data_IF_194026025717
#
_entry.id   IF_194026025717
#
_cell.length_a   1.000
_cell.length_b   1.000
_cell.length_c   1.000
_cell.angle_alpha   90.00
_cell.angle_beta   90.00
_cell.angle_gamma   90.00
#
_symmetry.space_group_name_H-M   'P 1'
#
loop_
_entity.id
_entity.type
_entity.pdbx_description
1 polymer ?
#
# COMPACT_ATOMS: atom_id res chain seq x y z
N UNK A 1 -13.39 13.77 4.34
CA UNK A 1 -12.92 14.09 2.81
C UNK A 1 -11.66 13.84 2.18
N UNK A 2 -10.66 14.51 3.02
CA UNK A 2 -9.13 14.71 2.41
C UNK A 2 -8.63 13.32 2.77
N UNK A 3 -9.13 11.80 3.30
CA UNK A 3 -8.23 10.62 3.54
C UNK A 3 -9.18 9.83 2.50
N UNK A 4 -10.49 10.35 2.00
CA UNK A 4 -10.81 9.72 0.41
C UNK A 4 -10.15 10.20 -0.79
N UNK A 5 -10.21 11.71 -0.64
CA UNK A 5 -9.37 12.64 -1.96
C UNK A 5 -7.93 11.79 -1.63
N UNK A 6 -6.90 11.77 -0.81
CA UNK A 6 -5.71 11.03 -0.94
C UNK A 6 -6.02 9.23 -1.14
N UNK A 7 -7.01 8.27 -0.51
CA UNK A 7 -6.45 7.10 -1.10
C UNK A 7 -6.65 7.00 -3.05
N UNK A 8 -7.77 8.04 -3.37
CA UNK A 8 -8.17 8.49 -4.49
C UNK A 8 -6.72 8.46 -5.60
N UNK A 9 -5.90 9.54 -5.48
CA UNK A 9 -4.84 10.04 -5.55
C UNK A 9 -3.44 8.83 -5.76
N UNK A 10 -3.81 8.24 -4.96
CA UNK A 10 -2.96 7.12 -4.41
C UNK A 10 -2.88 5.84 -5.82
N UNK A 11 -4.09 5.67 -5.58
CA UNK A 11 -4.94 4.45 -6.23
C UNK A 11 -4.90 4.92 -7.86
N UNK A 12 -5.10 6.21 -8.27
CA UNK A 12 -4.72 6.92 -9.52
C UNK A 12 -2.97 6.60 -10.04
N UNK A 13 -2.27 7.23 -8.80
CA UNK A 13 -1.25 7.03 -9.21
C UNK A 13 -0.63 5.35 -9.69
N UNK A 14 -1.04 4.82 -8.92
CA UNK A 14 -0.48 3.51 -9.09
C UNK A 14 -1.15 2.62 -10.23
N UNK A 15 -2.30 3.09 -10.77
CA UNK A 15 -3.28 2.51 -11.87
C UNK A 15 -2.14 3.38 -13.25
N UNK A 16 -2.47 4.40 -13.13
CA UNK A 16 -1.32 4.98 -14.16
C UNK A 16 -0.11 4.79 -14.31
N UNK A 17 0.67 4.37 -13.35
CA UNK A 17 2.07 3.59 -13.31
C UNK A 17 1.65 2.17 -14.59
N UNK A 18 1.18 1.00 -13.74
CA UNK A 18 0.49 0.20 -14.60
C UNK A 18 0.04 0.47 -15.92
N UNK A 19 -0.28 1.26 -16.30
CA UNK A 19 -1.15 1.41 -17.23
C UNK A 19 0.36 2.19 -18.71
N UNK A 20 0.79 3.26 -17.79
CA UNK A 20 2.17 3.37 -18.73
C UNK A 20 3.39 2.24 -18.80
N UNK A 21 3.76 1.39 -18.11
CA UNK A 21 4.22 0.84 -17.95
C UNK A 21 3.77 -0.33 -19.13
N UNK A 22 2.54 -1.01 -19.23
CA UNK A 22 1.88 -1.88 -20.05
C UNK A 22 1.99 -1.57 -21.78
N UNK A 23 1.82 -0.05 -21.86
CA UNK A 23 2.01 0.86 -22.90
C UNK A 23 2.82 0.66 -23.46
N UNK A 24 4.48 0.96 -22.77
CA UNK A 24 5.52 1.21 -23.04
C UNK A 24 6.49 -0.38 -23.58
N UNK A 25 6.26 -1.21 -22.95
CA UNK A 25 6.61 -2.44 -23.03
C UNK A 25 5.24 -3.26 -24.33
N UNK A 26 4.62 -2.43 -24.81
CA UNK A 26 3.85 -3.01 -25.80
C UNK A 26 3.02 -4.35 -25.28
N UNK A 27 2.70 -4.16 -24.00
CA UNK A 27 2.04 -5.45 -23.75
C UNK A 27 0.23 -4.80 -23.47
N UNK A 28 -0.40 -5.44 -23.97
CA UNK A 28 -1.92 -5.60 -23.74
C UNK A 28 -2.07 -6.03 -22.05
N UNK A 29 -2.81 -5.39 -21.42
CA UNK A 29 -3.15 -5.63 -19.63
C UNK A 29 -3.30 -6.86 -19.88
N UNK A 30 -3.88 -8.03 -20.87
CA UNK A 30 -4.34 -9.29 -20.73
C UNK A 30 -2.85 -9.88 -20.44
N UNK A 31 -1.78 -9.32 -21.75
CA UNK A 31 -0.69 -10.40 -21.51
C UNK A 31 0.15 -9.39 -20.61
N UNK A 32 0.20 -8.44 -19.85
CA UNK A 32 1.48 -8.08 -19.02
C UNK A 32 0.44 -9.21 -17.58
N UNK A 33 -0.76 -9.33 -17.16
CA UNK A 33 -1.17 -10.20 -16.39
C UNK A 33 -1.05 -11.85 -16.45
N UNK A 34 -0.58 -11.94 -18.02
CA UNK A 34 -0.38 -13.38 -17.68
C UNK A 34 1.08 -13.55 -17.58
N UNK A 35 1.90 -12.39 -17.92
CA UNK A 35 3.64 -12.58 -17.59
C UNK A 35 3.74 -12.39 -16.32
N UNK A 36 3.18 -11.82 -15.52
CA UNK A 36 3.09 -11.42 -13.54
C UNK A 36 2.58 -13.05 -13.16
N UNK A 37 1.47 -13.81 -14.12
CA UNK A 37 1.19 -14.64 -13.21
C UNK A 37 2.17 -15.88 -13.52
N UNK A 38 3.05 -16.10 -14.66
CA UNK A 38 3.80 -17.06 -15.07
C UNK A 38 5.20 -16.85 -14.02
N UNK A 39 5.41 -15.34 -14.03
CA UNK A 39 6.87 -15.33 -13.59
C UNK A 39 7.06 -15.96 -11.80
N UNK A 40 8.37 -15.93 -11.33
CA UNK A 40 8.23 -16.32 -10.37
C UNK A 40 7.83 -15.39 -9.02
N UNK A 41 7.97 -13.97 -9.70
CA UNK A 41 6.89 -12.74 -8.35
C UNK A 41 5.95 -13.53 -8.34
N UNK A 42 5.05 -14.08 -8.92
CA UNK A 42 3.74 -14.82 -8.50
C UNK A 42 3.29 -15.42 -7.30
N UNK A 43 4.44 -16.41 -6.94
CA UNK A 43 4.43 -17.39 -5.61
C UNK A 43 3.92 -16.96 -4.23
N UNK A 44 3.18 -16.76 -4.05
CA UNK A 44 2.19 -16.43 -3.38
C UNK A 44 2.24 -17.40 -2.26
N UNK A 45 2.39 -18.60 -2.20
CA UNK A 45 2.70 -19.22 -0.71
C UNK A 45 4.11 -20.07 -0.97
N UNK A 46 4.93 -19.81 0.18
CA UNK A 46 6.04 -20.42 0.56
C UNK A 46 6.21 -21.91 1.40
N UNK A 47 5.94 -22.21 0.83
CA UNK A 47 6.22 -23.66 1.51
C UNK A 47 7.32 -24.07 2.60
N UNK A 48 8.06 -23.32 2.37
CA UNK A 48 9.76 -24.05 2.91
C UNK A 48 9.84 -23.37 4.26
N UNK A 49 9.74 -23.84 5.55
CA UNK A 49 9.73 -23.87 7.05
C UNK A 49 10.92 -23.01 7.66
N UNK A 50 12.30 -23.13 6.91
CA UNK A 50 13.46 -22.59 7.28
C UNK A 50 13.17 -21.14 6.63
N UNK A 51 12.36 -20.83 5.82
CA UNK A 51 12.32 -19.61 4.77
C UNK A 51 11.45 -18.61 6.14
N UNK A 52 12.14 -17.34 5.58
CA UNK A 52 11.83 -15.89 6.25
C UNK A 52 10.25 -15.74 5.88
N UNK A 53 10.02 -15.74 4.45
CA UNK A 53 8.53 -15.91 4.13
C UNK A 53 7.74 -17.46 4.15
N UNK A 54 8.11 -18.34 4.83
CA UNK A 54 6.93 -19.12 4.65
C UNK A 54 5.53 -18.79 5.46
N UNK A 55 4.43 -19.77 4.77
CA UNK A 55 3.03 -18.85 4.61
C UNK A 55 2.61 -18.69 5.93
N UNK A 56 2.86 -19.72 6.79
CA UNK A 56 2.17 -19.64 8.35
C UNK A 56 2.46 -18.93 8.88
N UNK A 57 4.12 -18.41 9.36
CA UNK A 57 4.50 -17.57 9.93
C UNK A 57 4.21 -16.24 9.29
N UNK A 58 3.86 -16.22 8.10
CA UNK A 58 3.22 -14.78 7.41
C UNK A 58 1.69 -14.58 7.85
N UNK A 59 1.11 -15.50 7.89
CA UNK A 59 -0.33 -15.24 8.77
C UNK A 59 -0.22 -14.67 10.23
N UNK A 60 0.34 -15.85 10.70
CA UNK A 60 0.29 -15.30 12.20
C UNK A 60 0.89 -14.06 12.67
N UNK A 61 1.70 -13.63 11.28
CA UNK A 61 2.76 -12.78 12.20
C UNK A 61 1.69 -11.33 11.75
N UNK A 62 1.01 -11.62 10.54
CA UNK A 62 0.29 -10.71 9.73
C UNK A 62 -0.91 -10.13 10.51
N UNK A 63 -1.81 -11.48 11.37
CA UNK A 63 -2.57 -11.37 12.45
C UNK A 63 -2.56 -10.75 13.91
N UNK A 64 -1.44 -10.80 14.55
CA UNK A 64 -1.19 -10.24 15.66
C UNK A 64 -0.66 -8.72 15.12
N UNK A 65 0.16 -8.05 13.82
CA UNK A 65 -0.08 -7.05 13.41
C UNK A 65 -1.34 -6.11 13.48
N UNK A 66 -2.05 -6.99 12.80
CA UNK A 66 -3.86 -6.68 12.41
C UNK A 66 -4.53 -6.06 13.58
N UNK A 67 -4.49 -7.24 14.92
CA UNK A 67 -4.63 -6.65 16.26
C UNK A 67 -3.98 -6.00 17.30
N UNK A 68 -3.04 -6.04 16.77
CA UNK A 68 -2.19 -4.40 17.30
C UNK A 68 -2.86 -3.04 17.28
N UNK A 69 -2.32 -2.85 15.28
CA UNK A 69 -2.50 -1.83 14.57
C UNK A 69 -3.97 -1.07 14.70
N UNK A 70 -4.77 -1.93 14.66
CA UNK A 70 -6.43 -1.96 14.94
C UNK A 70 -6.75 -1.62 16.64
N UNK A 71 -5.95 -2.50 17.74
CA UNK A 71 -6.49 -2.36 18.99
C UNK A 71 -5.91 -1.17 19.50
N UNK A 72 -4.60 -1.09 19.85
CA UNK A 72 -3.66 -0.34 20.21
C UNK A 72 -3.40 1.33 19.57
N UNK A 73 -3.81 1.21 18.02
CA UNK A 73 -3.63 2.34 17.42
C UNK A 73 -4.79 3.39 17.65
N UNK A 74 -4.82 4.15 18.40
CA UNK A 74 -5.56 5.59 19.21
C UNK A 74 -6.55 6.29 18.21
N UNK A 75 -5.68 6.32 16.73
CA UNK A 75 -6.26 6.81 15.56
C UNK A 75 -7.55 5.68 15.12
N UNK A 76 -7.25 4.94 14.88
CA UNK A 76 -8.17 3.83 14.63
C UNK A 76 -9.17 3.45 15.42
N UNK A 77 -9.10 3.75 16.94
CA UNK A 77 -9.49 3.41 17.72
C UNK A 77 -10.99 4.73 17.66
N UNK A 78 -10.51 6.07 17.55
CA UNK A 78 -10.99 6.59 17.47
C UNK A 78 -12.10 6.96 16.45
N UNK A 79 -11.68 6.48 15.28
CA UNK A 79 -12.31 6.38 14.00
C UNK A 79 -13.64 5.21 14.28
N UNK A 80 -12.96 4.22 14.93
CA UNK A 80 -14.38 3.18 15.52
C UNK A 80 -15.21 3.63 16.43
N UNK A 81 -14.83 4.49 17.39
CA UNK A 81 -15.55 4.93 18.61
C UNK A 81 -16.30 5.83 18.23
N UNK A 82 -16.22 6.75 17.05
CA UNK A 82 -17.66 8.03 16.44
C UNK A 82 -18.27 7.22 16.10
N UNK A 83 -18.58 5.72 16.27
CA UNK A 83 -19.33 5.25 15.06
C UNK A 83 -20.55 5.34 15.67
N UNK A 84 -21.96 5.23 15.36
CA UNK A 84 -22.99 5.17 16.00
C UNK A 84 -23.59 3.85 17.43
N UNK A 85 -23.15 2.66 16.42
CA UNK A 85 -23.23 1.72 17.29
C UNK A 85 -21.80 0.42 16.72
N UNK A 86 -21.86 -0.61 17.80
CA UNK A 86 -21.20 -1.75 17.34
C UNK A 86 -21.30 -2.49 16.00
N UNK A 87 -22.33 -2.71 15.31
CA UNK A 87 -22.57 -2.90 14.39
C UNK A 87 -22.08 -2.23 13.36
N UNK A 88 -21.97 -0.83 13.44
CA UNK A 88 -21.66 -0.03 12.43
C UNK A 88 -20.10 -0.08 12.02
N UNK A 89 -19.89 0.19 13.56
CA UNK A 89 -18.10 0.26 13.64
C UNK A 89 -17.60 -1.30 13.24
N UNK A 90 -18.38 -2.78 13.35
CA UNK A 90 -17.85 -4.15 12.88
C UNK A 90 -17.46 -4.06 11.52
N UNK A 91 -19.21 -3.57 10.87
CA UNK A 91 -19.29 -3.47 9.16
C UNK A 91 -18.17 -2.60 8.61
N UNK A 92 -18.52 -1.28 9.26
CA UNK A 92 -17.00 -0.08 8.90
C UNK A 92 -15.88 -0.84 8.81
N UNK A 93 -15.01 -2.04 10.34
CA UNK A 93 -14.03 -2.86 9.80
C UNK A 93 -13.93 -3.83 8.90
N UNK A 94 -14.85 -4.48 8.38
CA UNK A 94 -15.08 -5.74 8.01
C UNK A 94 -14.58 -5.04 6.64
N UNK A 95 -15.94 -4.00 5.87
CA UNK A 95 -15.55 -3.79 4.57
C UNK A 95 -14.58 -2.71 4.13
N UNK A 96 -13.24 -2.42 5.12
CA UNK A 96 -12.32 -1.51 5.41
C UNK A 96 -11.17 -2.71 5.26
N UNK A 97 -11.22 -3.95 5.57
CA UNK A 97 -10.52 -5.02 5.47
C UNK A 97 -10.59 -5.58 4.21
N UNK A 98 -12.01 -5.83 3.45
CA UNK A 98 -12.03 -6.48 1.77
C UNK A 98 -11.18 -5.18 1.11
N UNK A 99 -11.85 -4.41 1.42
CA UNK A 99 -11.10 -3.06 0.37
C UNK A 99 -9.11 -3.45 0.40
N UNK A 100 -8.56 -3.54 2.22
CA UNK A 100 -7.40 -3.47 2.27
C UNK A 100 -6.68 -4.48 1.12
N UNK A 101 -7.68 -5.65 1.36
CA UNK A 101 -7.01 -6.97 0.41
C UNK A 101 -6.98 -6.74 -1.34
N UNK A 102 -7.52 -6.00 -1.84
CA UNK A 102 -7.83 -4.98 -2.96
C UNK A 102 -7.03 -4.25 -3.58
N UNK A 103 -6.42 -3.39 -2.62
CA UNK A 103 -5.64 -2.52 -2.44
C UNK A 103 -4.07 -3.41 -2.52
N UNK A 104 -3.94 -3.51 -1.60
CA UNK A 104 -2.41 -4.97 -1.34
C UNK A 104 -2.30 -5.84 -2.42
N UNK A 105 -3.35 -6.24 -3.49
CA UNK A 105 -2.76 -7.41 -4.12
C UNK A 105 -2.52 -6.02 -5.60
N UNK A 106 -3.20 -5.11 -5.60
CA UNK A 106 -2.91 -4.08 -6.64
C UNK A 106 -1.20 -3.26 -6.65
N UNK A 107 -0.76 -3.26 -5.46
CA UNK A 107 0.61 -2.85 -5.29
C UNK A 107 1.04 -3.97 -5.52
N UNK A 108 1.07 -5.55 -5.10
CA UNK A 108 1.84 -6.14 -5.37
C UNK A 108 1.72 -6.55 -6.82
N UNK A 109 0.65 -6.31 -7.37
CA UNK A 109 0.83 -6.54 -9.15
C UNK A 109 2.08 -5.50 -9.57
N UNK A 110 1.79 -4.40 -8.91
CA UNK A 110 2.83 -3.05 -9.41
C UNK A 110 4.36 -3.36 -9.30
N UNK A 111 4.83 -3.62 -8.01
CA UNK A 111 5.57 -4.51 -7.67
C UNK A 111 6.06 -5.12 -8.72
N UNK A 112 5.66 -6.33 -9.36
CA UNK A 112 6.01 -7.49 -9.85
C UNK A 112 6.06 -6.70 -11.30
N UNK A 113 5.57 -5.99 -11.55
CA UNK A 113 5.64 -4.85 -13.25
C UNK A 113 6.47 -4.33 -12.89
N UNK A 114 7.40 -3.71 -12.14
CA UNK A 114 8.12 -2.74 -11.97
C UNK A 114 9.49 -3.55 -11.57
N UNK A 115 9.47 -4.85 -11.34
CA UNK A 115 10.67 -5.53 -11.28
C UNK A 115 11.05 -6.32 -12.93
N UNK A 116 9.67 -6.49 -13.55
CA UNK A 116 9.27 -7.32 -14.81
C UNK A 116 9.97 -6.10 -15.81
N UNK A 117 9.44 -4.64 -15.60
CA UNK A 117 9.77 -3.62 -16.58
C UNK A 117 11.34 -3.20 -16.46
N UNK A 118 11.96 -3.54 -15.53
CA UNK A 118 13.21 -3.29 -15.55
C UNK A 118 14.03 -4.19 -15.70
N UNK A 119 13.72 -5.18 -15.59
CA UNK A 119 14.45 -6.32 -16.68
C UNK A 119 14.64 -6.49 -17.98
N UNK A 120 13.13 -6.16 -17.98
CA UNK A 120 13.37 -5.62 -19.76
C UNK A 120 14.35 -4.75 -19.69
N UNK A 121 13.86 -3.53 -19.51
CA UNK A 121 14.98 -2.62 -20.16
C UNK A 121 16.55 -2.32 -19.57
N UNK A 122 17.00 -3.51 -18.58
CA UNK A 122 18.77 -3.64 -18.30
C UNK A 122 18.73 -2.23 -17.02
N UNK A 123 17.73 -1.56 -16.97
CA UNK A 123 18.12 -0.75 -15.36
C UNK A 123 18.26 -1.60 -13.90
N UNK A 124 19.49 -1.62 -13.58
CA UNK A 124 19.96 -1.75 -12.16
C UNK A 124 19.14 -1.75 -11.23
N UNK A 125 18.93 -2.32 -10.27
CA UNK A 125 17.84 -2.72 -9.37
C UNK A 125 18.55 -1.38 -8.12
N UNK A 126 18.12 -0.88 -7.53
CA UNK A 126 18.43 0.20 -6.67
C UNK A 126 18.73 -0.77 -5.10
N UNK A 127 19.81 -0.42 -4.46
CA UNK A 127 20.31 -1.13 -3.42
C UNK A 127 18.98 -1.32 -2.35
N UNK A 128 18.02 -0.69 -2.13
CA UNK A 128 17.01 -0.56 -1.66
C UNK A 128 15.90 -0.21 -2.41
N UNK A 129 15.23 -1.78 -2.62
CA UNK A 129 13.67 -2.03 -3.06
C UNK A 129 12.71 -0.81 -2.75
N UNK A 130 12.66 0.02 -2.17
CA UNK A 130 11.72 1.04 -1.94
C UNK A 130 11.87 2.02 -2.90
N UNK A 131 13.60 2.57 -3.31
CA UNK A 131 13.73 3.19 -4.39
C UNK A 131 13.07 3.10 -5.49
N UNK A 132 12.86 2.03 -6.07
CA UNK A 132 12.27 1.18 -6.98
C UNK A 132 11.37 1.93 -7.86
N UNK A 133 10.27 2.05 -7.62
CA UNK A 133 8.75 2.56 -7.61
C UNK A 133 9.29 4.07 -8.05
N UNK A 134 9.83 4.95 -6.77
CA UNK A 134 9.98 6.38 -7.26
C UNK A 134 11.07 6.80 -8.64
N UNK A 135 12.06 5.54 -8.78
CA UNK A 135 13.15 5.77 -9.24
C UNK A 135 12.22 6.07 -11.04
N UNK A 136 11.80 4.78 -11.03
CA UNK A 136 10.70 4.29 -12.14
C UNK A 136 9.88 5.10 -12.88
N UNK A 137 8.97 5.67 -11.78
CA UNK A 137 8.16 6.73 -12.39
C UNK A 137 8.42 8.28 -12.43
N UNK A 138 9.60 8.67 -12.05
CA UNK A 138 10.18 10.00 -11.84
C UNK A 138 11.42 10.04 -13.43
N UNK A 139 12.25 8.93 -13.86
CA UNK A 139 12.97 8.86 -14.60
C UNK A 139 12.50 7.56 -16.03
N UNK A 140 11.72 7.09 -15.96
CA UNK A 140 11.36 6.02 -17.07
C UNK A 140 9.95 6.42 -17.62
N UNK A 141 9.52 6.63 -16.52
CA UNK A 141 7.78 7.23 -16.94
C UNK A 141 7.45 8.46 -17.52
N UNK A 142 8.48 9.33 -17.52
CA UNK A 142 8.14 10.68 -18.26
C UNK A 142 7.40 11.35 -17.07
N UNK A 143 7.38 12.78 -17.75
CA UNK A 143 6.94 13.83 -16.66
C UNK A 143 6.09 13.91 -15.83
N UNK A 144 4.69 13.16 -16.40
CA UNK A 144 2.96 13.45 -16.29
C UNK A 144 3.19 12.06 -14.63
N UNK A 145 3.53 11.14 -15.33
CA UNK A 145 4.00 10.03 -14.18
C UNK A 145 4.57 10.35 -12.72
N UNK A 146 5.90 11.15 -12.87
CA UNK A 146 6.26 11.30 -12.27
C UNK A 146 5.73 12.56 -10.98
N UNK A 147 4.77 13.30 -11.59
CA UNK A 147 4.17 14.42 -10.99
C UNK A 147 3.16 13.76 -10.64
N UNK A 148 2.17 12.93 -11.42
CA UNK A 148 1.13 12.11 -10.55
C UNK A 148 1.70 10.84 -9.14
N UNK A 149 2.39 10.77 -9.32
CA UNK A 149 3.53 9.83 -8.33
C UNK A 149 3.89 10.39 -7.15
N UNK A 150 4.57 12.15 -7.68
CA UNK A 150 4.95 13.07 -6.16
C UNK A 150 3.27 13.20 -5.45
N UNK A 151 2.46 13.73 -6.05
CA UNK A 151 1.13 13.98 -5.65
C UNK A 151 0.37 13.33 -4.66
N UNK A 152 0.38 11.88 -5.38
CA UNK A 152 -0.04 10.60 -4.77
C UNK A 152 0.65 10.25 -3.37
N UNK A 153 2.22 10.43 -3.54
CA UNK A 153 3.09 10.80 -2.54
C UNK A 153 2.92 11.33 -0.96
N UNK A 154 2.57 12.67 -1.68
CA UNK A 154 2.50 13.12 -0.61
C UNK A 154 1.14 13.45 0.06
N UNK A 155 -0.15 13.17 -0.72
CA UNK A 155 -1.25 12.66 -0.32
C UNK A 155 -1.73 11.55 0.70
N UNK A 156 -0.23 10.27 0.39
CA UNK A 156 -0.67 9.86 1.30
C UNK A 156 0.00 9.97 2.79
N UNK A 157 1.08 10.72 2.82
CA UNK A 157 2.21 11.10 3.73
C UNK A 157 1.36 11.99 4.61
N UNK A 158 0.82 13.01 4.10
CA UNK A 158 -0.03 14.00 5.07
C UNK A 158 -1.07 13.73 5.78
N UNK A 159 -1.79 12.78 6.12
CA UNK A 159 -2.72 12.32 6.97
C UNK A 159 -2.29 11.25 7.44
N UNK A 160 -1.32 10.45 7.34
CA UNK A 160 -0.76 9.76 8.13
C UNK A 160 0.06 10.58 9.45
N UNK A 161 0.49 11.49 9.15
CA UNK A 161 1.29 12.87 9.72
C UNK A 161 0.31 13.21 10.72
N UNK A 162 -0.79 13.91 9.85
CA UNK A 162 -1.78 14.45 10.92
C UNK A 162 -3.09 13.39 12.00
N UNK A 163 -2.58 12.25 11.69
CA UNK A 163 -3.63 11.21 12.63
C UNK A 163 -2.28 11.21 13.76
N UNK A 164 -0.91 10.61 13.42
CA UNK A 164 -0.14 11.08 14.78
C UNK A 164 0.12 12.01 15.81
N UNK A 165 0.47 13.48 15.09
CA UNK A 165 0.11 14.66 15.62
C UNK A 165 -1.27 14.94 16.67
N UNK A 166 -2.18 14.29 15.92
CA UNK A 166 -3.79 14.27 16.86
C UNK A 166 -3.16 13.24 17.94
N UNK A 167 -2.91 12.19 18.00
CA UNK A 167 -2.92 11.30 18.81
C UNK A 167 -1.66 11.37 19.69
N UNK A 168 -0.68 12.13 19.63
CA UNK A 168 0.25 12.66 20.51
C UNK A 168 -0.25 13.67 21.23
N UNK A 169 -0.90 14.81 20.69
CA UNK A 169 -1.73 15.78 21.42
C UNK A 169 -2.78 15.71 22.30
N UNK A 170 -3.12 14.78 21.84
CA UNK A 170 -4.42 13.79 22.66
C UNK A 170 -3.71 13.35 24.10
N UNK A 171 -3.08 12.34 23.77
CA UNK A 171 -2.43 11.62 24.94
C UNK A 171 -1.06 12.72 25.90
N UNK A 172 -0.77 13.72 24.80
CA UNK A 172 -0.24 14.55 25.81
C UNK A 172 -0.65 15.64 27.00
N UNK A 173 -2.42 16.10 26.45
CA UNK A 173 -3.19 16.82 27.08
C UNK A 173 -3.52 15.94 28.11
N UNK A 174 -4.26 14.84 27.66
CA UNK A 174 -4.77 13.82 28.53
C UNK A 174 -4.39 13.13 29.51
N UNK A 175 -3.23 12.43 29.19
CA UNK A 175 -2.25 11.76 29.99
C UNK A 175 -1.32 12.52 31.07
N UNK A 176 -0.49 13.52 30.21
CA UNK A 176 0.53 14.24 30.91
C UNK A 176 -0.19 15.49 31.95
N UNK A 177 -0.91 15.99 31.48
CA UNK A 177 -1.32 17.25 31.48
C UNK A 177 -2.36 16.93 32.54
N UNK A 178 -3.62 16.61 32.15
CA UNK A 178 -5.00 16.01 32.94
C UNK A 178 -5.99 17.20 32.75
N UNK A 179 -5.75 17.57 31.34
CA UNK A 179 -7.05 18.54 30.74
C UNK A 179 -8.37 17.89 30.59
#
# INVERSE_FOLDING_TARGET
>A
WTDTLQTTFMLLAVGLSIYLISKDLHFDLKHLFSTVWVSDYSKIVVTDWHSKQFFLKQIISGAFIAIVMTGLDQEMMQKNLSCRNIGEAQKNMFTFSIVLVFVNLMFLFLGAVLYIYSTTHGIELPTRTDDLFPMIAIKYLGPLAGLVFIIGLISAAYPSADGALTSLTTSFSIDILGL
#
